data_IF_816233728338
#
_entry.id   IF_816233728338
#
_cell.length_a   1.000
_cell.length_b   1.000
_cell.length_c   1.000
_cell.angle_alpha   90.00
_cell.angle_beta   90.00
_cell.angle_gamma   90.00
#
_symmetry.space_group_name_H-M   'P 1'
#
loop_
_entity.id
_entity.type
_entity.pdbx_description
1 polymer ?
#
# COMPACT_ATOMS: atom_id res chain seq x y z
N UNK A 1 1.91 37.72 -19.34
CA UNK A 1 2.69 36.19 -19.10
C UNK A 1 1.67 35.59 -17.59
N UNK A 2 0.16 35.70 -18.23
CA UNK A 2 -0.42 35.61 -16.58
C UNK A 2 -0.98 34.15 -16.88
N UNK A 3 -1.23 33.24 -17.83
CA UNK A 3 -2.31 32.16 -17.61
C UNK A 3 -2.11 31.41 -17.60
N UNK A 4 -1.20 30.98 -17.43
CA UNK A 4 -0.81 29.42 -16.92
C UNK A 4 -1.15 28.29 -15.89
N UNK A 5 -1.12 29.34 -14.51
CA UNK A 5 -1.56 28.90 -13.56
C UNK A 5 -3.00 28.87 -13.46
N UNK A 6 -3.58 29.61 -13.95
CA UNK A 6 -5.07 29.49 -14.23
C UNK A 6 -6.00 28.46 -14.86
N UNK A 7 -5.12 28.13 -15.69
CA UNK A 7 -6.07 27.22 -16.70
C UNK A 7 -5.16 25.21 -16.74
N UNK A 8 -4.01 25.53 -15.89
CA UNK A 8 -3.09 24.30 -15.37
C UNK A 8 -4.13 24.05 -14.34
N UNK A 9 -4.64 24.31 -12.90
CA UNK A 9 -4.72 24.46 -11.76
C UNK A 9 -5.59 23.76 -11.48
N UNK A 10 -6.30 23.16 -12.27
CA UNK A 10 -7.39 21.90 -11.90
C UNK A 10 -6.59 20.52 -11.86
N UNK A 11 -5.68 20.38 -13.45
CA UNK A 11 -5.27 19.20 -13.12
C UNK A 11 -3.54 19.34 -11.94
N UNK A 12 -3.40 20.31 -11.80
CA UNK A 12 -2.26 20.19 -10.75
C UNK A 12 -3.13 19.77 -9.66
N UNK A 13 -4.65 20.57 -9.06
CA UNK A 13 -5.55 20.82 -8.05
C UNK A 13 -5.47 18.60 -7.49
N UNK A 14 -5.90 18.12 -9.14
CA UNK A 14 -6.37 16.58 -8.94
C UNK A 14 -4.88 15.35 -8.88
N UNK A 15 -3.84 16.41 -9.40
CA UNK A 15 -2.59 15.50 -9.10
C UNK A 15 -2.13 15.64 -7.42
N UNK A 16 -2.52 16.90 -7.01
CA UNK A 16 -2.06 16.81 -5.85
C UNK A 16 -3.21 15.95 -4.42
N UNK A 17 -4.61 16.26 -4.71
CA UNK A 17 -5.55 14.98 -4.17
C UNK A 17 -5.13 13.66 -4.11
N UNK A 18 -4.72 13.10 -5.83
CA UNK A 18 -4.24 12.18 -5.50
C UNK A 18 -2.65 11.89 -4.90
N UNK A 19 -2.12 12.42 -4.95
CA UNK A 19 -0.84 12.20 -4.15
C UNK A 19 -1.44 12.47 -2.76
N UNK A 20 -1.97 13.18 -2.14
CA UNK A 20 -2.18 13.11 -1.07
C UNK A 20 -3.16 12.49 -0.19
N UNK A 21 -4.58 11.40 -1.07
CA UNK A 21 -4.98 10.23 -1.03
C UNK A 21 -3.62 9.61 -0.64
N UNK A 22 -2.74 9.10 -1.32
CA UNK A 22 -1.41 8.10 -1.13
C UNK A 22 -0.48 8.00 -0.16
N UNK A 23 -0.66 9.68 0.59
CA UNK A 23 0.22 9.63 1.52
C UNK A 23 -0.35 9.23 2.94
N UNK A 24 -1.80 9.78 2.91
CA UNK A 24 -2.96 9.65 3.35
C UNK A 24 -2.82 8.11 4.23
N UNK A 25 -3.06 7.32 2.88
CA UNK A 25 -3.28 5.82 2.68
C UNK A 25 -2.05 5.42 3.54
N UNK A 26 -1.22 5.71 2.79
CA UNK A 26 0.07 5.20 3.16
C UNK A 26 0.26 5.30 5.26
N UNK A 27 0.16 6.76 5.71
CA UNK A 27 0.33 6.92 7.10
C UNK A 27 -1.04 6.13 7.78
N UNK A 28 -1.87 6.24 7.45
CA UNK A 28 -2.83 5.15 8.04
C UNK A 28 -2.94 3.58 8.05
N UNK A 29 -2.31 3.25 7.40
CA UNK A 29 -1.72 1.80 7.39
C UNK A 29 -0.80 1.20 7.86
N UNK A 30 0.26 2.38 8.14
CA UNK A 30 1.33 2.57 9.00
C UNK A 30 0.78 2.17 10.63
N UNK A 31 0.32 3.12 11.28
CA UNK A 31 0.04 3.85 12.34
C UNK A 31 -0.94 2.98 12.73
N UNK A 32 -1.77 1.92 11.94
CA UNK A 32 -2.70 0.75 11.85
C UNK A 32 -1.76 -0.62 12.43
N UNK A 33 -0.91 -0.52 11.64
CA UNK A 33 0.34 -1.87 11.90
C UNK A 33 0.73 -1.47 12.40
N UNK A 34 1.66 -0.28 13.09
CA UNK A 34 2.56 0.28 14.13
C UNK A 34 2.09 0.64 15.56
N UNK A 35 1.47 0.69 15.64
CA UNK A 35 0.49 1.13 17.10
C UNK A 35 -1.13 0.29 17.72
N UNK A 36 -1.60 -0.77 16.89
CA UNK A 36 -2.36 -1.53 17.63
C UNK A 36 -2.21 -2.61 18.07
N UNK A 37 -2.94 -2.84 19.46
CA UNK A 37 -2.89 -3.99 20.26
C UNK A 37 -2.46 -5.16 19.49
N UNK A 38 -3.76 -5.29 18.16
CA UNK A 38 -4.08 -6.51 17.74
C UNK A 38 -2.60 -7.45 17.17
N UNK A 39 -1.75 -6.16 16.14
CA UNK A 39 -0.40 -6.71 15.92
C UNK A 39 0.90 -6.65 16.45
N UNK A 40 0.46 -6.49 17.71
CA UNK A 40 1.60 -6.45 19.21
C UNK A 40 2.73 -7.84 18.66
N UNK A 41 2.22 -8.66 18.76
CA UNK A 41 2.49 -10.22 18.42
C UNK A 41 3.48 -9.98 17.14
N UNK A 42 2.59 -9.76 16.12
CA UNK A 42 3.42 -9.94 14.85
C UNK A 42 5.06 -8.77 14.38
N UNK A 43 3.85 -7.78 15.13
CA UNK A 43 5.09 -6.51 15.13
C UNK A 43 6.35 -6.96 15.72
N UNK A 44 6.16 -7.67 17.01
CA UNK A 44 7.39 -8.10 17.72
C UNK A 44 8.43 -8.87 17.12
N UNK A 45 8.20 -9.39 15.84
CA UNK A 45 8.67 -10.37 15.54
C UNK A 45 9.30 -10.07 14.07
N UNK A 46 8.06 -9.31 13.28
CA UNK A 46 8.89 -8.69 11.88
C UNK A 46 8.85 -7.25 12.23
N UNK A 47 9.12 -6.24 13.41
CA UNK A 47 9.29 -5.31 13.39
C UNK A 47 8.97 -3.78 12.44
N UNK A 48 9.21 -3.19 12.35
CA UNK A 48 9.26 -2.21 11.26
C UNK A 48 8.96 -2.37 9.78
N UNK A 49 9.21 -3.91 9.27
CA UNK A 49 8.75 -4.49 8.14
C UNK A 49 7.79 -4.78 7.41
N UNK A 50 6.96 -5.20 8.97
CA UNK A 50 5.29 -5.42 8.95
C UNK A 50 4.42 -4.43 8.56
N UNK A 51 4.47 -2.43 8.93
CA UNK A 51 4.03 -2.00 8.35
C UNK A 51 4.60 -0.89 7.61
N UNK A 52 5.57 -1.05 6.99
CA UNK A 52 6.13 -1.20 5.77
C UNK A 52 5.67 -2.01 4.86
N UNK A 53 5.42 -3.29 4.63
CA UNK A 53 4.78 -4.06 3.56
C UNK A 53 3.59 -4.05 3.21
N UNK A 54 2.63 -3.96 4.25
CA UNK A 54 1.26 -3.43 4.43
C UNK A 54 0.82 -2.29 3.58
N UNK A 55 1.70 -1.18 3.99
CA UNK A 55 1.01 0.37 3.84
C UNK A 55 1.22 0.60 2.40
N UNK A 56 2.30 0.00 1.62
CA UNK A 56 2.51 0.18 0.08
C UNK A 56 1.60 -0.59 -0.32
N UNK A 57 1.28 -1.40 -0.27
CA UNK A 57 0.06 -2.59 -0.04
C UNK A 57 -1.19 -1.95 -0.50
N UNK A 58 -1.92 -1.60 0.61
CA UNK A 58 -3.06 -0.26 0.13
C UNK A 58 -2.90 0.44 -0.99
N UNK A 59 -2.02 1.42 -0.97
CA UNK A 59 -1.61 2.12 -1.60
C UNK A 59 -1.71 1.74 -3.28
N UNK A 60 -0.75 -0.05 -3.35
CA UNK A 60 -1.03 -0.35 -4.52
C UNK A 60 -2.32 -1.01 -4.71
N UNK A 61 -3.16 -1.24 -4.16
CA UNK A 61 -4.56 -1.55 -4.03
C UNK A 61 -5.56 -0.21 -4.81
N UNK A 62 -5.41 0.74 -4.52
CA UNK A 62 -5.82 2.07 -4.69
C UNK A 62 -5.31 2.15 -5.81
N UNK A 63 -4.02 2.51 -6.51
CA UNK A 63 -3.51 3.42 -7.89
C UNK A 63 -4.12 1.93 -8.67
N UNK A 64 -3.56 0.65 -8.60
CA UNK A 64 -4.14 -0.64 -9.19
C UNK A 64 -5.76 -0.13 -9.91
N UNK A 65 -6.72 -0.02 -9.01
CA UNK A 65 -8.03 0.70 -9.37
C UNK A 65 -8.17 1.56 -10.15
N UNK A 66 -7.17 2.65 -9.88
CA UNK A 66 -7.45 3.66 -10.65
C UNK A 66 -6.57 4.54 -11.71
N UNK A 67 -5.96 3.16 -11.82
CA UNK A 67 -5.20 3.01 -13.55
C UNK A 67 -6.02 2.63 -14.20
N UNK A 68 -7.13 2.48 -14.58
CA UNK A 68 -8.47 2.03 -15.51
C UNK A 68 -8.75 3.23 -15.59
N UNK A 69 -9.06 4.12 -14.27
CA UNK A 69 -10.35 4.54 -14.87
C UNK A 69 -9.76 5.48 -16.06
N UNK A 70 -8.69 5.98 -16.35
CA UNK A 70 -7.89 7.05 -17.47
C UNK A 70 -7.77 6.66 -18.88
N UNK A 71 -8.48 5.17 -18.98
CA UNK A 71 -8.17 4.18 -20.23
C UNK A 71 -9.86 3.96 -20.37
N UNK A 72 -10.64 3.96 -19.72
CA UNK A 72 -12.15 3.91 -20.13
C UNK A 72 -12.76 4.61 -20.97
N UNK A 73 -11.95 4.70 -21.85
CA UNK A 73 -12.83 6.05 -23.18
C UNK A 73 -14.28 6.00 -23.03
N UNK A 74 -15.33 4.87 -22.74
CA UNK A 74 -16.65 5.27 -22.59
C UNK A 74 -16.96 5.51 -21.57
N UNK A 75 -16.48 5.37 -20.23
CA UNK A 75 -17.00 5.99 -19.05
C UNK A 75 -16.08 7.66 -19.12
N UNK A 76 -15.19 8.06 -19.94
CA UNK A 76 -14.68 9.40 -20.28
C UNK A 76 -15.48 10.07 -20.95
N UNK A 77 -15.79 9.50 -22.30
CA UNK A 77 -16.97 10.03 -22.90
C UNK A 77 -18.54 10.62 -21.86
N UNK A 78 -18.82 9.50 -21.36
CA UNK A 78 -20.08 9.63 -20.40
C UNK A 78 -19.69 10.99 -19.29
N UNK A 79 -18.54 10.73 -18.97
CA UNK A 79 -18.27 11.71 -17.64
C UNK A 79 -18.05 13.16 -18.72
N UNK A 80 -17.58 13.47 -19.83
CA UNK A 80 -17.19 14.70 -20.86
C UNK A 80 -19.21 14.73 -21.07
N UNK A 81 -19.71 14.14 -21.55
CA UNK A 81 -21.02 14.40 -21.17
C UNK A 81 -21.96 14.98 -20.42
N UNK A 82 -21.22 14.13 -19.17
CA UNK A 82 -22.32 14.93 -17.70
C UNK A 82 -21.66 16.41 -17.16
N UNK A 83 -20.36 16.34 -17.31
CA UNK A 83 -19.43 17.95 -17.30
C UNK A 83 -19.65 18.61 -18.01
N UNK A 84 -20.53 18.83 -19.25
CA UNK A 84 -20.73 20.01 -19.94
C UNK A 84 -20.80 20.91 -19.41
N UNK A 85 -22.01 21.04 -18.64
CA UNK A 85 -22.85 22.00 -17.68
C UNK A 85 -21.55 22.99 -16.98
N UNK A 86 -20.38 22.20 -16.87
CA UNK A 86 -19.27 22.68 -15.43
C UNK A 86 -17.54 23.04 -16.06
N UNK A 87 -17.40 23.70 -17.05
CA UNK A 87 -16.42 24.08 -17.05
C UNK A 87 -15.71 23.32 -18.02
N UNK A 88 -14.74 23.86 -19.23
CA UNK A 88 -14.07 23.62 -20.07
C UNK A 88 -13.01 23.34 -19.79
N UNK A 89 -12.69 23.52 -18.15
CA UNK A 89 -11.35 22.86 -17.32
C UNK A 89 -11.43 20.99 -17.33
N UNK A 90 -12.42 20.64 -16.98
CA UNK A 90 -12.56 19.44 -16.60
C UNK A 90 -12.19 18.78 -18.02
N UNK A 91 -13.28 19.19 -19.38
CA UNK A 91 -12.63 18.42 -20.27
C UNK A 91 -11.02 18.84 -20.64
N UNK A 92 -11.02 19.81 -20.65
CA UNK A 92 -8.86 19.04 -20.81
C UNK A 92 -8.17 18.14 -19.82
N UNK A 93 -8.68 18.36 -18.32
CA UNK A 93 -8.03 17.39 -17.92
C UNK A 93 -8.28 15.88 -18.53
N UNK A 94 -9.39 15.19 -18.91
CA UNK A 94 -9.82 14.66 -19.42
C UNK A 94 -9.01 14.29 -20.74
N UNK A 95 -9.02 15.10 -21.06
CA UNK A 95 -7.72 14.93 -22.54
C UNK A 95 -6.27 14.97 -22.23
N UNK A 96 -5.77 14.60 -21.12
CA UNK A 96 -4.79 14.29 -20.30
C UNK A 96 -4.45 13.40 -19.58
N UNK A 97 -5.41 12.52 -19.88
CA UNK A 97 -5.53 11.32 -19.15
C UNK A 97 -4.60 10.11 -19.25
N UNK A 98 -4.45 9.85 -20.45
CA UNK A 98 -3.00 9.17 -20.78
C UNK A 98 -1.79 9.93 -19.79
N UNK A 99 -1.01 10.69 -19.69
CA UNK A 99 -0.31 11.70 -18.80
C UNK A 99 -0.70 10.84 -17.24
N UNK A 100 -1.91 11.14 -16.34
CA UNK A 100 -2.18 10.69 -15.36
C UNK A 100 -2.04 9.36 -15.53
N UNK A 101 -2.56 8.23 -16.25
CA UNK A 101 -2.21 6.77 -16.33
C UNK A 101 -0.52 6.94 -16.03
N UNK A 102 0.33 7.21 -16.87
CA UNK A 102 1.87 7.27 -16.69
C UNK A 102 2.08 7.79 -15.33
N UNK A 103 1.34 8.57 -14.88
CA UNK A 103 2.09 9.17 -13.44
C UNK A 103 1.66 7.74 -12.70
N UNK A 104 0.56 7.32 -12.71
CA UNK A 104 -0.27 6.58 -11.64
C UNK A 104 0.90 4.88 -12.04
N UNK A 105 1.01 4.59 -13.62
CA UNK A 105 1.91 3.35 -13.57
C UNK A 105 2.96 3.87 -12.66
N UNK A 106 3.84 4.79 -13.01
CA UNK A 106 5.18 4.97 -12.14
C UNK A 106 5.08 5.06 -10.24
N UNK A 107 3.89 5.24 -9.96
CA UNK A 107 3.56 5.32 -8.44
C UNK A 107 3.35 3.77 -7.76
N UNK A 108 2.85 3.02 -9.07
CA UNK A 108 2.57 1.78 -9.12
C UNK A 108 3.59 1.03 -8.78
N UNK A 109 4.87 1.06 -9.80
CA UNK A 109 6.18 0.36 -9.36
C UNK A 109 6.56 0.84 -8.10
N UNK A 110 6.89 2.16 -7.68
CA UNK A 110 7.38 2.46 -7.10
C UNK A 110 6.62 1.78 -5.93
N UNK A 111 5.59 2.18 -5.12
CA UNK A 111 4.66 0.96 -4.19
C UNK A 111 5.02 -0.40 -4.45
N UNK A 112 5.15 -1.09 -5.34
CA UNK A 112 5.67 -2.34 -5.40
C UNK A 112 6.87 -2.76 -5.36
N UNK A 113 7.98 -1.86 -5.62
CA UNK A 113 9.14 -1.81 -5.13
C UNK A 113 9.67 -1.91 -3.82
N UNK A 114 8.89 -1.25 -3.08
CA UNK A 114 9.13 -0.99 -1.72
C UNK A 114 7.97 -2.17 -0.83
N UNK A 115 7.51 -2.27 -1.47
CA UNK A 115 6.46 -3.71 -1.50
C UNK A 115 7.03 -4.86 -1.19
N UNK A 116 7.86 -4.80 -2.09
CA UNK A 116 8.29 -6.52 -2.46
C UNK A 116 9.99 -6.40 -1.30
N UNK A 117 10.49 -5.53 -1.05
CA UNK A 117 11.93 -5.07 -0.26
C UNK A 117 11.57 -5.44 1.50
N UNK A 118 10.07 -4.71 1.45
CA UNK A 118 9.75 -5.44 3.17
C UNK A 118 9.13 -6.62 3.18
N UNK A 119 8.45 -6.97 1.88
CA UNK A 119 8.46 -8.30 2.31
C UNK A 119 9.82 -9.43 2.38
N UNK A 120 11.19 -9.08 1.43
CA UNK A 120 12.59 -9.34 2.14
C UNK A 120 12.57 -9.70 3.24
N UNK A 121 13.14 -8.35 3.77
CA UNK A 121 12.88 -7.95 5.79
C UNK A 121 12.25 -8.94 6.17
N UNK A 122 10.88 -8.56 6.11
CA UNK A 122 9.95 -9.35 6.46
C UNK A 122 10.43 -10.99 6.73
N UNK A 123 10.73 -12.09 5.66
CA UNK A 123 11.02 -12.60 5.71
C UNK A 123 12.59 -13.32 6.73
N UNK A 124 13.27 -12.21 6.39
CA UNK A 124 14.92 -12.45 6.92
C UNK A 124 14.56 -12.23 8.26
N UNK A 125 14.06 -11.19 8.89
CA UNK A 125 13.88 -11.15 10.43
C UNK A 125 12.71 -12.34 10.77
N UNK A 126 11.92 -12.99 9.99
CA UNK A 126 10.92 -14.09 10.79
C UNK A 126 12.04 -15.44 10.35
N UNK A 127 13.11 -15.94 10.09
CA UNK A 127 14.33 -16.33 9.80
C UNK A 127 14.94 -16.21 11.07
N UNK A 128 15.13 -15.01 11.08
CA UNK A 128 16.11 -14.95 12.46
C UNK A 128 15.45 -14.85 13.69
N UNK A 129 14.50 -14.36 13.77
CA UNK A 129 13.56 -14.76 15.13
C UNK A 129 12.95 -16.41 15.29
N UNK A 130 13.12 -17.43 14.04
CA UNK A 130 13.13 -18.66 14.23
C UNK A 130 14.55 -19.04 14.79
N UNK A 131 15.71 -18.74 14.00
CA UNK A 131 17.17 -19.53 14.60
C UNK A 131 17.61 -19.21 15.35
N UNK A 132 17.33 -17.25 15.61
CA UNK A 132 18.85 -16.77 16.94
C UNK A 132 17.38 -16.31 18.11
N UNK A 133 16.31 -17.21 18.06
CA UNK A 133 15.71 -16.66 19.86
C UNK A 133 16.48 -16.26 21.08
N UNK A 134 16.82 -15.43 20.86
CA UNK A 134 17.49 -14.83 22.09
C UNK A 134 16.70 -14.16 23.20
N UNK A 135 16.10 -13.71 22.82
CA UNK A 135 14.66 -12.92 23.37
C UNK A 135 13.83 -13.71 24.31
N UNK A 136 13.77 -13.91 25.12
CA UNK A 136 12.51 -14.24 26.27
C UNK A 136 11.50 -14.28 25.58
N UNK A 137 10.85 -13.06 25.14
CA UNK A 137 9.92 -13.53 23.93
C UNK A 137 9.28 -14.61 22.56
N UNK A 138 10.77 -14.28 22.30
CA UNK A 138 10.32 -15.18 20.84
C UNK A 138 10.87 -16.45 21.79
N UNK A 139 11.48 -16.99 22.29
CA UNK A 139 11.38 -18.49 22.99
C UNK A 139 10.13 -19.08 23.10
N UNK A 140 9.44 -17.86 23.77
CA UNK A 140 8.04 -18.18 24.64
C UNK A 140 6.81 -18.30 23.21
N UNK A 141 6.98 -17.77 22.37
CA UNK A 141 6.13 -17.82 21.43
C UNK A 141 6.83 -18.72 20.57
N UNK A 142 7.85 -19.30 20.36
CA UNK A 142 8.56 -20.27 19.45
C UNK A 142 7.96 -21.61 19.80
N UNK A 143 7.41 -21.50 21.28
CA UNK A 143 7.37 -23.01 22.37
C UNK A 143 5.68 -23.01 22.56
N UNK A 144 4.62 -22.03 21.92
CA UNK A 144 3.55 -22.31 21.89
C UNK A 144 3.23 -23.23 20.77
N UNK A 145 2.51 -24.25 21.49
CA UNK A 145 2.39 -25.08 20.45
C UNK A 145 0.58 -25.38 19.82
N UNK A 146 0.59 -25.48 18.51
CA UNK A 146 -0.96 -25.15 18.35
C UNK A 146 -2.08 -26.05 18.87
N UNK A 147 -3.37 -25.25 19.66
CA UNK A 147 -3.84 -26.36 20.01
C UNK A 147 -5.06 -26.99 19.12
N UNK A 148 -5.45 -28.10 19.38
CA UNK A 148 -6.45 -28.49 18.24
C UNK A 148 -7.80 -27.85 18.04
N UNK A 149 -8.20 -27.03 16.81
CA UNK A 149 -8.92 -26.48 16.50
C UNK A 149 -8.86 -25.09 16.22
N UNK A 150 -7.53 -24.46 16.18
CA UNK A 150 -7.01 -22.94 15.83
C UNK A 150 -7.04 -23.15 14.08
N UNK A 151 -7.55 -21.99 13.86
CA UNK A 151 -7.36 -21.83 12.16
C UNK A 151 -6.02 -21.16 11.83
N UNK A 152 -5.11 -20.89 12.74
CA UNK A 152 -3.54 -19.87 12.36
C UNK A 152 -2.82 -21.09 12.46
N UNK A 153 -1.62 -21.31 11.75
CA UNK A 153 -0.46 -21.88 12.19
C UNK A 153 0.61 -20.97 13.08
N UNK A 154 1.24 -21.25 13.75
CA UNK A 154 2.37 -21.17 14.48
C UNK A 154 3.67 -20.78 13.66
N UNK A 155 3.88 -19.47 12.70
CA UNK A 155 5.35 -19.79 11.82
C UNK A 155 6.63 -19.41 12.61
N UNK A 156 6.19 -19.39 13.91
CA UNK A 156 7.63 -19.34 14.84
C UNK A 156 7.81 -20.25 15.75
N UNK A 157 7.41 -21.57 15.30
CA UNK A 157 7.43 -22.75 15.98
C UNK A 157 9.40 -23.16 15.80
N UNK A 158 9.66 -23.25 16.55
CA UNK A 158 11.03 -23.95 16.74
C UNK A 158 11.04 -25.16 15.87
N UNK A 159 12.08 -25.70 15.12
CA UNK A 159 12.30 -27.04 13.98
C UNK A 159 12.03 -28.22 15.26
N UNK A 160 11.42 -29.20 15.07
CA UNK A 160 11.54 -30.16 16.28
C UNK A 160 12.08 -31.39 16.02
N UNK A 161 13.64 -31.41 16.23
CA UNK A 161 14.20 -32.35 16.22
C UNK A 161 13.49 -33.72 15.69
N UNK A 162 13.38 -34.62 14.57
CA UNK A 162 12.74 -35.50 15.00
C UNK A 162 14.06 -36.27 15.10
N UNK A 163 13.22 -37.26 16.15
CA UNK A 163 14.23 -38.18 16.54
C UNK A 163 14.81 -39.33 15.70
#
# INVERSE_FOLDING_TARGET
MGNWIENEGLSIFVVLVWLGLNVFLFIKFYDVYNHKPRYMYSQKLLGFALPLARAPAACLNFNCMLILLPVCRNLLSFLRGSSACCSTRIRRQLDRNLTFHKMVAWMIALHTAIHTIAHLFNVEWCVNARVNSSDNLSVALSNLEDKPGETYLNFARMRRKAP
#
